data_IF_326765504172
#
_entry.id   IF_326765504172
#
_cell.length_a   1.000
_cell.length_b   1.000
_cell.length_c   1.000
_cell.angle_alpha   90.00
_cell.angle_beta   90.00
_cell.angle_gamma   90.00
#
_symmetry.space_group_name_H-M   'P 1'
#
loop_
_entity.id
_entity.type
_entity.pdbx_description
1 polymer ?
#
# COMPACT_ATOMS: atom_id res chain seq x y z
N UNK A 1 -12.84 -13.61 3.22
CA UNK A 1 -13.31 -15.08 2.88
C UNK A 1 -13.21 -15.85 3.46
N UNK A 2 -12.59 -15.82 4.75
CA UNK A 2 -12.34 -16.92 5.46
C UNK A 2 -12.66 -16.63 7.09
N UNK A 3 -13.36 -15.29 7.02
CA UNK A 3 -14.38 -15.03 8.23
C UNK A 3 -15.25 -14.16 7.67
N UNK A 4 -16.10 -15.24 8.50
CA UNK A 4 -17.97 -14.71 8.51
C UNK A 4 -18.13 -13.99 9.66
N UNK A 5 -17.55 -13.62 10.64
CA UNK A 5 -18.27 -13.10 11.76
C UNK A 5 -17.28 -11.81 11.43
N UNK A 6 -18.58 -11.27 11.74
CA UNK A 6 -18.38 -9.48 11.44
C UNK A 6 -18.39 -8.79 12.80
N UNK A 7 -18.36 -9.03 13.94
CA UNK A 7 -17.90 -9.35 15.23
C UNK A 7 -16.64 -9.15 15.60
N UNK A 8 -15.79 -10.45 14.72
CA UNK A 8 -14.28 -10.19 15.13
C UNK A 8 -13.73 -9.23 13.85
N UNK A 9 -14.34 -8.90 12.46
CA UNK A 9 -13.37 -8.44 11.56
C UNK A 9 -13.49 -6.59 12.31
N UNK A 10 -15.07 -6.66 13.15
CA UNK A 10 -14.86 -5.16 13.33
C UNK A 10 -13.59 -5.32 14.76
N UNK A 11 -13.50 -5.64 15.57
CA UNK A 11 -12.31 -6.26 16.59
C UNK A 11 -10.89 -5.78 16.19
N UNK A 12 -10.44 -6.80 15.17
CA UNK A 12 -9.39 -6.81 14.15
C UNK A 12 -9.37 -5.51 13.74
N UNK A 13 -10.48 -4.48 12.86
CA UNK A 13 -9.98 -3.10 12.52
C UNK A 13 -9.72 -1.85 13.56
N UNK A 14 -10.39 -2.39 15.12
CA UNK A 14 -10.63 -1.63 16.22
C UNK A 14 -9.00 -1.36 16.22
N UNK A 15 -8.38 -2.90 16.96
CA UNK A 15 -6.76 -3.22 17.11
C UNK A 15 -5.85 -2.44 16.38
N UNK A 16 -6.36 -2.55 14.64
CA UNK A 16 -5.41 -2.08 13.71
C UNK A 16 -5.20 -0.46 13.62
N UNK A 17 -6.46 0.29 14.18
CA UNK A 17 -6.34 1.73 14.14
C UNK A 17 -5.71 2.30 16.00
N UNK A 18 -5.95 1.33 16.76
CA UNK A 18 -5.04 1.60 18.34
C UNK A 18 -3.57 1.86 17.67
N UNK A 19 -3.36 0.87 17.46
CA UNK A 19 -1.79 0.62 16.58
C UNK A 19 -1.28 1.72 16.07
N UNK A 20 -1.69 2.28 14.96
CA UNK A 20 -1.66 3.66 13.66
C UNK A 20 -2.06 4.58 14.98
N UNK A 21 -2.95 4.78 15.87
CA UNK A 21 -2.27 6.10 17.15
C UNK A 21 -1.49 5.71 17.63
N UNK A 22 -0.58 5.18 18.27
CA UNK A 22 -0.46 4.61 18.75
C UNK A 22 1.32 5.17 18.40
N UNK A 23 1.95 4.95 17.38
CA UNK A 23 2.74 5.89 16.39
C UNK A 23 2.28 6.94 15.86
N UNK A 24 1.52 7.66 16.08
CA UNK A 24 1.38 9.32 15.46
C UNK A 24 0.94 8.97 13.89
N UNK A 25 0.19 8.02 13.94
CA UNK A 25 -0.28 7.92 12.59
C UNK A 25 -1.84 8.06 12.92
N UNK A 26 -3.06 8.77 11.94
CA UNK A 26 -4.09 8.88 11.79
C UNK A 26 -4.80 7.39 11.72
N UNK A 27 -5.47 6.87 12.81
CA UNK A 27 -6.00 5.65 12.95
C UNK A 27 -6.96 5.39 12.56
N UNK A 28 -8.04 6.92 13.20
CA UNK A 28 -9.06 6.82 12.97
C UNK A 28 -9.45 6.96 11.29
N UNK A 29 -8.99 8.12 10.40
CA UNK A 29 -9.09 8.19 9.47
C UNK A 29 -8.62 7.54 8.29
N UNK A 30 -7.72 7.00 8.74
CA UNK A 30 -7.19 5.85 7.84
C UNK A 30 -8.41 4.95 7.21
N UNK A 31 -8.09 4.98 5.62
CA UNK A 31 -8.99 3.97 5.26
C UNK A 31 -8.59 2.50 5.27
N UNK A 32 -9.54 1.56 5.59
CA UNK A 32 -9.58 -0.07 6.12
C UNK A 32 -10.41 -0.63 4.89
N UNK A 33 -10.36 -1.09 4.04
CA UNK A 33 -11.01 -1.97 2.95
C UNK A 33 -10.84 -3.36 3.22
N UNK A 34 -11.80 -3.79 3.63
CA UNK A 34 -11.99 -5.51 3.42
C UNK A 34 -12.25 -6.31 2.83
N UNK A 35 -11.67 -7.17 2.06
CA UNK A 35 -11.42 -8.18 0.78
C UNK A 35 -10.48 -9.30 1.14
N UNK A 36 -10.82 -9.86 -0.08
CA UNK A 36 -9.46 -11.25 -0.33
C UNK A 36 -9.06 -11.12 -1.59
N UNK A 37 -7.48 -10.90 -1.29
CA UNK A 37 -6.91 -10.64 -2.89
C UNK A 37 -6.65 -12.01 -3.14
N UNK A 38 -7.13 -13.18 -2.73
CA UNK A 38 -7.11 -14.25 -3.46
C UNK A 38 -8.11 -14.21 -4.23
N UNK A 39 -9.47 -14.33 -3.48
CA UNK A 39 -10.33 -14.17 -4.68
C UNK A 39 -10.55 -13.54 -5.76
N UNK A 40 -9.94 -12.15 -5.54
CA UNK A 40 -9.36 -10.58 -6.39
C UNK A 40 -8.96 -11.48 -7.54
N UNK A 41 -7.51 -12.43 -7.21
CA UNK A 41 -6.92 -13.02 -8.23
C UNK A 41 -7.50 -14.35 -8.86
N UNK A 42 -8.52 -14.95 -8.81
CA UNK A 42 -9.68 -15.84 -9.22
C UNK A 42 -10.90 -15.18 -10.30
N UNK A 43 -10.80 -13.73 -10.13
CA UNK A 43 -11.57 -12.69 -10.81
C UNK A 43 -13.06 -12.70 -10.19
N UNK A 44 -12.82 -12.84 -8.93
CA UNK A 44 -14.20 -12.84 -8.12
C UNK A 44 -14.59 -11.76 -8.22
N UNK A 45 -16.27 -11.61 -8.82
CA UNK A 45 -16.98 -10.50 -8.33
C UNK A 45 -17.87 -9.92 -7.08
N UNK A 46 -17.38 -10.76 -6.33
CA UNK A 46 -18.35 -10.20 -4.90
C UNK A 46 -17.38 -8.97 -4.02
N UNK A 47 -18.25 -8.34 -3.47
CA UNK A 47 -17.70 -7.28 -2.61
C UNK A 47 -16.12 -7.74 -1.91
N UNK A 48 -16.06 -8.67 -1.50
CA UNK A 48 -14.10 -9.24 -1.42
C UNK A 48 -13.74 -9.36 -2.12
N UNK A 49 -13.91 -9.43 -3.39
CA UNK A 49 -13.19 -10.09 -4.99
C UNK A 49 -12.12 -8.88 -5.43
N UNK A 50 -12.70 -8.89 -6.75
CA UNK A 50 -11.89 -7.48 -7.44
C UNK A 50 -12.11 -6.63 -7.51
N UNK A 51 -13.64 -6.28 -6.74
CA UNK A 51 -14.40 -4.85 -6.29
C UNK A 51 -13.60 -4.22 -5.61
N UNK A 52 -12.96 -4.79 -4.29
CA UNK A 52 -12.14 -4.72 -3.32
C UNK A 52 -10.97 -4.23 -3.36
N UNK A 53 -9.97 -4.56 -4.37
CA UNK A 53 -8.95 -4.03 -5.12
C UNK A 53 -8.80 -2.92 -5.40
N UNK A 54 -10.18 -2.57 -6.53
CA UNK A 54 -10.65 -1.22 -7.10
C UNK A 54 -10.90 -0.24 -6.16
N UNK A 55 -11.49 -0.68 -4.93
CA UNK A 55 -11.87 0.40 -3.33
C UNK A 55 -10.72 0.86 -2.99
N UNK A 56 -9.90 -0.24 -2.91
CA UNK A 56 -8.26 0.02 -2.28
C UNK A 56 -7.58 1.29 -3.06
N UNK A 57 -7.15 0.87 -4.99
CA UNK A 57 -6.81 1.98 -5.39
C UNK A 57 -7.52 2.78 -5.54
N UNK A 58 -8.76 3.40 -5.46
CA UNK A 58 -9.41 4.77 -4.84
C UNK A 58 -9.30 5.01 -4.03
N UNK A 59 -9.00 4.75 -2.79
CA UNK A 59 -8.56 4.80 -1.28
C UNK A 59 -6.82 5.60 -1.47
N UNK A 60 -6.06 4.56 -2.32
CA UNK A 60 -4.82 5.32 -2.64
C UNK A 60 -4.41 6.78 -3.18
N UNK A 61 -5.90 6.92 -4.59
CA UNK A 61 -5.79 7.78 -4.81
C UNK A 61 -6.19 9.37 -4.95
N UNK A 62 -6.95 8.68 -3.55
CA UNK A 62 -7.69 10.14 -2.70
C UNK A 62 -7.33 10.34 -1.03
N UNK A 63 -6.18 9.18 -0.38
CA UNK A 63 -5.79 9.55 1.06
C UNK A 63 -4.60 9.97 0.98
N UNK A 64 -3.55 9.54 -0.18
CA UNK A 64 -2.44 9.65 -0.17
C UNK A 64 -2.01 10.82 -1.26
N UNK A 65 -1.77 12.08 -0.60
CA UNK A 65 -1.53 13.07 -1.24
C UNK A 65 -0.34 12.94 -2.21
N UNK A 66 0.42 13.37 -3.75
CA UNK A 66 1.32 13.50 -4.64
C UNK A 66 2.67 14.13 -3.79
N UNK A 67 3.44 13.72 -3.22
CA UNK A 67 4.31 14.47 -3.01
C UNK A 67 5.17 15.39 -3.75
N UNK A 68 5.53 16.50 -2.76
CA UNK A 68 6.02 17.57 -4.14
C UNK A 68 8.02 16.85 -4.31
N UNK A 69 8.38 17.27 -5.42
CA UNK A 69 9.35 16.00 -5.63
C UNK A 69 10.63 17.45 -6.13
N UNK A 70 11.71 17.53 -5.40
CA UNK A 70 12.72 18.17 -5.19
C UNK A 70 13.88 18.24 -6.14
N UNK A 71 13.39 18.14 -7.06
CA UNK A 71 14.08 18.21 -8.89
C UNK A 71 15.43 19.40 -8.49
N UNK A 72 15.35 20.59 -8.25
CA UNK A 72 15.85 21.64 -8.40
C UNK A 72 17.00 21.56 -7.58
N UNK A 73 17.40 20.49 -6.90
CA UNK A 73 18.36 20.15 -5.86
C UNK A 73 19.60 19.18 -6.45
N UNK A 74 21.09 19.19 -5.87
CA UNK A 74 21.42 18.00 -6.08
C UNK A 74 21.54 16.78 -6.30
N UNK A 75 21.85 16.07 -7.03
CA UNK A 75 20.92 14.47 -7.47
C UNK A 75 21.69 13.80 -6.32
N UNK A 76 20.33 13.22 -5.87
CA UNK A 76 20.77 11.97 -4.08
C UNK A 76 19.41 10.80 -4.88
N UNK A 77 20.29 9.58 -5.36
CA UNK A 77 19.83 8.59 -4.85
C UNK A 77 20.30 7.56 -4.37
N UNK A 78 19.60 7.14 -3.23
CA UNK A 78 19.51 5.95 -2.09
C UNK A 78 19.82 4.41 -3.07
N UNK A 79 21.12 4.19 -2.48
CA UNK A 79 21.08 2.48 -3.81
C UNK A 79 20.12 1.26 -2.96
N UNK A 80 19.10 1.33 -3.76
CA UNK A 80 18.40 -0.41 -2.84
C UNK A 80 19.01 -1.89 -3.06
N UNK A 81 19.49 -1.66 -4.44
CA UNK A 81 20.19 -3.01 -5.09
C UNK A 81 20.72 -2.96 -5.73
N UNK A 82 21.80 -3.91 -6.33
CA UNK A 82 23.30 -3.86 -7.37
C UNK A 82 22.79 -4.93 -8.24
N UNK A 83 22.32 -4.95 -9.52
CA UNK A 83 22.25 -6.40 -10.59
C UNK A 83 23.42 -6.05 -11.35
N UNK A 84 24.27 -7.27 -12.11
CA UNK A 84 25.02 -7.15 -12.96
C UNK A 84 24.35 -7.69 -14.26
N UNK A 85 23.99 -6.85 -15.25
CA UNK A 85 23.31 -6.96 -16.41
C UNK A 85 24.57 -7.07 -17.54
N UNK A 86 24.09 -9.01 -18.07
CA UNK A 86 24.38 -8.99 -19.16
C UNK A 86 24.88 -8.16 -20.58
N UNK A 87 26.14 -7.73 -21.06
CA UNK A 87 25.78 -6.83 -22.34
C UNK A 87 25.34 -5.01 -21.77
N UNK A 88 25.15 -5.06 -20.50
CA UNK A 88 24.92 -3.62 -20.23
C UNK A 88 26.11 -2.78 -19.21
N UNK A 89 26.24 -3.83 -18.16
CA UNK A 89 27.17 -3.70 -17.08
C UNK A 89 26.10 -3.59 -15.67
N UNK A 90 26.78 -3.04 -14.85
CA UNK A 90 26.19 -3.23 -13.23
C UNK A 90 25.25 -1.92 -12.89
N UNK A 91 23.86 -2.33 -12.79
CA UNK A 91 22.77 -1.33 -12.44
C UNK A 91 22.36 -1.48 -11.10
N UNK A 92 22.26 -0.08 -10.78
CA UNK A 92 21.57 0.09 -9.13
C UNK A 92 20.45 0.76 -9.34
N UNK A 93 19.61 0.21 -8.10
CA UNK A 93 18.06 0.77 -8.42
C UNK A 93 17.81 1.59 -6.89
N UNK A 94 16.95 2.35 -6.86
CA UNK A 94 16.45 3.13 -6.26
C UNK A 94 15.77 4.36 -6.38
N UNK A 95 14.89 4.69 -5.53
CA UNK A 95 14.38 5.62 -5.43
C UNK A 95 14.52 7.14 -5.52
N UNK A 96 14.45 8.18 -6.69
CA UNK A 96 15.43 9.28 -6.42
C UNK A 96 14.92 10.14 -5.49
N UNK A 97 15.83 11.11 -4.60
CA UNK A 97 15.77 11.70 -3.23
C UNK A 97 15.31 13.04 -3.61
N UNK A 98 16.25 13.67 -4.56
CA UNK A 98 16.26 15.00 -5.04
C UNK A 98 17.07 14.72 -5.88
#
# INVERSE_FOLDING_TARGET
DMVDDEELLELVEMEVRELLDKYDFPGDDTPIVRGSAKLALEGDQSDKGEPAILKLAEALDSYIPTPERAVDGAFVMPVEDVFSISGRGTVVTGRIER
#
